data_IF_295852721588
#
_entry.id   IF_295852721588
#
_cell.length_a   1.000
_cell.length_b   1.000
_cell.length_c   1.000
_cell.angle_alpha   90.00
_cell.angle_beta   90.00
_cell.angle_gamma   90.00
#
_symmetry.space_group_name_H-M   'P 1'
#
loop_
_entity.id
_entity.type
_entity.pdbx_description
1 polymer ?
#
# COMPACT_ATOMS: atom_id res chain seq x y z
N UNK A 1 0.16 -48.30 20.39
CA UNK A 1 0.73 -46.54 20.40
C UNK A 1 -0.52 -45.80 19.59
N UNK A 2 -0.92 -45.18 20.05
CA UNK A 2 -1.66 -44.27 19.53
C UNK A 2 -0.29 -42.95 18.57
N UNK A 3 -1.03 -43.30 16.83
CA UNK A 3 0.08 -42.53 15.87
C UNK A 3 -0.66 -41.26 16.03
N UNK A 4 -0.17 -40.37 16.83
CA UNK A 4 -0.28 -38.42 16.52
C UNK A 4 0.56 -37.92 15.75
N UNK A 5 0.31 -37.11 14.71
CA UNK A 5 1.24 -36.77 13.64
C UNK A 5 0.98 -35.56 13.15
N UNK A 6 1.25 -35.34 12.01
CA UNK A 6 0.40 -33.87 11.07
C UNK A 6 0.18 -34.71 9.75
N UNK A 7 -0.97 -34.92 9.24
CA UNK A 7 -1.63 -35.10 7.63
C UNK A 7 -1.81 -34.42 7.55
N UNK A 8 -1.82 -33.77 5.79
CA UNK A 8 -2.10 -32.30 5.25
C UNK A 8 -2.29 -31.78 6.07
N UNK A 9 -1.26 -31.25 6.83
CA UNK A 9 -0.65 -29.95 7.17
C UNK A 9 -1.43 -30.06 8.33
N UNK A 10 -2.07 -31.09 8.92
CA UNK A 10 -3.63 -31.18 9.95
C UNK A 10 -3.02 -31.70 10.92
N UNK A 11 -3.24 -31.74 12.24
CA UNK A 11 -2.65 -32.37 13.61
C UNK A 11 -3.93 -33.63 13.53
N UNK A 12 -3.44 -35.17 13.53
CA UNK A 12 -4.25 -36.22 13.77
C UNK A 12 -3.97 -36.86 14.58
N UNK A 13 -4.74 -37.59 15.53
CA UNK A 13 -4.33 -38.13 17.03
C UNK A 13 -5.65 -39.11 16.70
N UNK A 14 -4.81 -40.58 16.58
CA UNK A 14 -5.89 -42.44 16.22
C UNK A 14 -6.71 -42.13 17.48
N UNK A 15 -6.61 -41.57 18.80
CA UNK A 15 -7.17 -42.20 19.76
C UNK A 15 -8.41 -40.99 20.23
N UNK A 16 -8.06 -39.70 19.97
CA UNK A 16 -9.17 -38.75 20.78
C UNK A 16 -8.68 -37.92 19.73
N UNK A 17 -9.87 -37.24 19.02
CA UNK A 17 -10.32 -36.14 17.68
C UNK A 17 -11.03 -34.83 18.26
N UNK A 18 -10.45 -34.08 18.84
CA UNK A 18 -10.83 -32.62 19.84
C UNK A 18 -11.28 -31.54 18.23
N UNK A 19 -12.11 -30.46 17.91
CA UNK A 19 -12.10 -29.74 17.57
C UNK A 19 -11.10 -29.13 17.21
N UNK A 20 -10.80 -28.80 15.65
CA UNK A 20 -9.39 -28.34 15.52
C UNK A 20 -9.48 -26.67 15.78
N UNK A 21 -8.88 -26.49 16.49
CA UNK A 21 -8.69 -24.84 16.94
C UNK A 21 -8.12 -24.25 15.83
N UNK A 22 -8.63 -22.75 15.34
CA UNK A 22 -8.34 -21.67 14.37
C UNK A 22 -6.87 -20.62 14.97
N UNK A 23 -5.66 -20.60 14.76
CA UNK A 23 -4.71 -19.95 14.83
C UNK A 23 -5.59 -18.20 14.41
N UNK A 24 -5.31 -17.29 15.71
CA UNK A 24 -5.84 -16.20 15.45
C UNK A 24 -5.15 -15.53 14.35
N UNK A 25 -5.63 -14.80 13.55
CA UNK A 25 -5.31 -14.21 12.52
C UNK A 25 -4.09 -12.75 12.88
N UNK A 26 -2.90 -13.06 12.90
CA UNK A 26 -1.52 -12.18 13.21
C UNK A 26 -1.51 -10.88 12.61
N UNK A 27 -1.96 -11.29 11.78
CA UNK A 27 -2.33 -9.71 10.64
C UNK A 27 -3.36 -8.73 10.40
N UNK A 28 -3.56 -7.82 10.84
CA UNK A 28 -4.36 -6.42 10.91
C UNK A 28 -3.08 -5.23 10.54
N UNK A 29 -3.87 -5.05 9.16
CA UNK A 29 -3.17 -4.48 8.56
C UNK A 29 -4.54 -2.93 8.17
N UNK A 30 -4.61 -2.01 8.88
CA UNK A 30 -5.74 -1.16 8.44
C UNK A 30 -5.64 0.17 7.06
N UNK A 31 -4.28 -0.35 6.66
CA UNK A 31 -4.35 1.27 5.88
C UNK A 31 -4.79 1.02 4.51
N UNK A 32 -5.75 -0.26 3.73
CA UNK A 32 -6.64 -0.39 2.92
C UNK A 32 -7.66 0.80 3.17
N UNK A 33 -8.34 1.12 4.65
CA UNK A 33 -9.44 1.71 5.68
C UNK A 33 -9.11 3.25 5.59
N UNK A 34 -7.65 3.36 5.58
CA UNK A 34 -7.15 4.56 6.59
C UNK A 34 -7.53 6.39 5.95
N UNK A 35 -8.44 5.92 4.72
CA UNK A 35 -8.22 7.40 3.59
C UNK A 35 -7.04 7.51 2.70
N UNK A 36 -6.29 6.86 2.56
CA UNK A 36 -4.78 7.02 1.85
C UNK A 36 -5.48 6.66 -0.16
N UNK A 37 -6.34 5.61 0.51
CA UNK A 37 -6.87 5.46 -0.80
C UNK A 37 -8.14 5.87 -0.95
N UNK A 38 -8.11 6.48 -2.46
CA UNK A 38 -9.33 7.42 -3.25
C UNK A 38 -10.02 5.81 -3.26
N UNK A 39 -11.37 5.66 -3.64
CA UNK A 39 -11.60 4.60 -4.16
C UNK A 39 -13.00 5.62 -5.76
N UNK A 40 -12.36 5.27 -6.47
CA UNK A 40 -13.11 5.84 -8.03
C UNK A 40 -13.24 4.96 -8.82
N UNK A 41 -15.05 4.83 -9.11
CA UNK A 41 -15.56 3.46 -10.03
C UNK A 41 -15.10 4.46 -10.98
N UNK A 42 -15.19 5.35 -11.64
CA UNK A 42 -15.10 6.01 -12.74
C UNK A 42 -14.13 5.79 -13.64
N UNK A 43 -12.81 5.03 -13.19
CA UNK A 43 -11.66 4.70 -13.35
C UNK A 43 -12.17 3.27 -14.02
N UNK A 44 -12.86 2.01 -13.78
CA UNK A 44 -13.59 1.35 -13.96
C UNK A 44 -14.46 1.48 -15.06
N UNK A 45 -14.68 2.12 -15.37
CA UNK A 45 -16.05 2.56 -16.18
C UNK A 45 -15.26 3.08 -17.77
N UNK A 46 -14.58 3.97 -17.38
CA UNK A 46 -13.18 4.22 -18.63
C UNK A 46 -12.20 3.00 -19.19
N UNK A 47 -11.77 1.95 -17.99
CA UNK A 47 -11.28 0.65 -18.61
C UNK A 47 -12.47 -0.09 -19.50
N UNK A 48 -13.71 0.10 -18.68
CA UNK A 48 -14.46 -0.62 -19.84
C UNK A 48 -14.89 -2.72 -19.48
N UNK A 49 -15.79 -3.09 -20.42
CA UNK A 49 -15.37 -4.22 -19.44
C UNK A 49 -14.58 -5.41 -20.07
N UNK A 50 -13.81 -5.03 -21.11
CA UNK A 50 -12.51 -5.51 -21.97
C UNK A 50 -11.53 -4.90 -21.96
N UNK A 51 -10.94 -3.73 -21.15
CA UNK A 51 -9.87 -3.39 -21.43
C UNK A 51 -8.83 -3.65 -20.27
N UNK A 52 -7.88 -3.01 -20.39
CA UNK A 52 -7.07 -3.45 -18.97
C UNK A 52 -6.05 -2.14 -18.70
N UNK A 53 -6.27 -1.01 -19.50
CA UNK A 53 -5.76 0.25 -19.53
C UNK A 53 -6.42 1.70 -19.88
N UNK A 54 -6.34 2.49 -18.49
CA UNK A 54 -6.95 3.75 -18.54
C UNK A 54 -6.14 4.80 -18.70
N UNK A 55 -6.31 5.97 -19.05
CA UNK A 55 -6.03 6.92 -19.57
C UNK A 55 -6.92 8.15 -18.96
N UNK A 56 -6.28 8.64 -18.49
CA UNK A 56 -7.16 9.85 -17.34
C UNK A 56 -6.38 11.39 -17.73
N UNK A 57 -7.49 12.24 -18.68
CA UNK A 57 -6.42 13.78 -18.87
C UNK A 57 -6.34 13.84 -18.02
N UNK A 58 -4.86 15.16 -17.95
CA UNK A 58 -5.18 16.20 -16.64
C UNK A 58 -4.68 17.88 -17.56
N UNK A 59 -5.12 18.29 -16.69
CA UNK A 59 -4.98 20.15 -17.21
C UNK A 59 -4.20 20.48 -16.12
N UNK A 60 -3.36 21.51 -17.03
CA UNK A 60 -1.96 21.89 -16.30
C UNK A 60 -2.65 23.03 -15.43
N UNK A 61 -2.36 23.36 -13.90
CA UNK A 61 -3.36 24.82 -14.04
C UNK A 61 -2.57 25.93 -14.17
N UNK A 62 -3.15 27.02 -14.37
CA UNK A 62 -2.85 28.21 -14.61
C UNK A 62 -1.64 28.48 -13.31
N UNK A 63 -0.37 29.14 -13.78
CA UNK A 63 0.50 29.23 -12.78
C UNK A 63 1.87 30.43 -13.33
N UNK A 64 1.33 31.57 -12.43
CA UNK A 64 1.72 33.11 -12.52
C UNK A 64 3.73 32.95 -12.71
N UNK A 65 3.99 31.62 -11.83
CA UNK A 65 5.74 31.75 -12.01
C UNK A 65 5.63 31.09 -13.04
N UNK A 66 5.45 30.40 -14.37
CA UNK A 66 5.99 29.66 -15.08
C UNK A 66 5.91 30.73 -16.04
N UNK A 67 7.19 30.54 -16.91
CA UNK A 67 7.85 31.73 -18.22
C UNK A 67 6.99 32.37 -18.67
N UNK A 68 5.94 31.49 -18.85
CA UNK A 68 5.21 32.35 -19.77
C UNK A 68 3.25 32.84 -19.65
N UNK A 69 3.66 32.03 -18.48
CA UNK A 69 2.25 32.57 -17.94
C UNK A 69 2.03 33.99 -16.92
N UNK A 70 3.42 34.96 -17.14
CA UNK A 70 3.12 36.02 -16.38
C UNK A 70 2.28 37.32 -16.35
N UNK A 71 1.76 37.64 -16.02
CA UNK A 71 0.17 38.36 -16.22
C UNK A 71 1.74 39.95 -17.31
N UNK A 72 0.92 40.72 -18.35
CA UNK A 72 1.36 41.73 -19.10
C UNK A 72 0.69 42.88 -18.71
N UNK A 73 1.21 44.16 -19.23
CA UNK A 73 1.09 45.36 -18.83
C UNK A 73 0.16 45.58 -19.24
N UNK A 74 -1.11 46.57 -18.85
CA UNK A 74 -2.07 46.49 -19.68
C UNK A 74 -1.76 48.66 -19.86
N UNK A 75 -1.02 48.93 -21.07
CA UNK A 75 -0.75 50.17 -21.06
C UNK A 75 -1.09 51.05 -22.64
N UNK A 76 -1.80 50.03 -22.93
CA UNK A 76 -2.20 50.32 -24.32
C UNK A 76 -1.28 50.25 -25.64
N UNK A 77 -0.26 49.41 -24.83
CA UNK A 77 0.66 49.58 -26.30
C UNK A 77 1.18 48.21 -26.13
N UNK A 78 1.24 47.71 -25.28
CA UNK A 78 1.74 46.22 -24.92
C UNK A 78 0.87 45.04 -25.30
N UNK A 79 1.35 44.39 -26.77
CA UNK A 79 0.62 43.45 -27.17
C UNK A 79 -0.02 42.38 -26.18
N UNK A 80 -0.98 41.64 -25.82
CA UNK A 80 -1.63 40.30 -25.52
C UNK A 80 -1.36 39.21 -26.12
N UNK A 81 -0.46 38.51 -26.24
CA UNK A 81 0.00 37.58 -26.95
C UNK A 81 -0.79 35.87 -26.17
N UNK A 82 -1.61 35.32 -26.49
CA UNK A 82 -1.95 34.11 -26.37
C UNK A 82 -0.70 33.09 -25.91
N UNK A 83 -1.31 32.36 -24.94
CA UNK A 83 -0.78 31.24 -24.35
C UNK A 83 -1.55 29.62 -24.42
N UNK A 84 -1.18 28.97 -24.96
CA UNK A 84 -2.01 27.47 -24.89
C UNK A 84 -1.92 27.28 -23.44
N UNK A 85 -2.89 26.33 -23.45
CA UNK A 85 -2.79 25.84 -21.90
C UNK A 85 -2.51 23.97 -22.04
N UNK A 86 -1.51 23.99 -21.78
CA UNK A 86 -1.07 22.39 -21.83
C UNK A 86 -1.40 21.59 -20.62
N UNK A 87 -1.94 20.44 -21.32
CA UNK A 87 -2.30 19.02 -20.78
C UNK A 87 -1.25 17.87 -20.72
N UNK A 88 -1.47 16.93 -19.93
CA UNK A 88 -0.98 16.10 -19.91
C UNK A 88 -1.60 14.75 -19.40
N UNK A 89 -1.60 13.20 -19.12
CA UNK A 89 -2.47 11.85 -19.31
C UNK A 89 -1.50 11.22 -18.11
N UNK A 90 -2.33 10.83 -17.38
CA UNK A 90 -1.89 9.70 -16.31
C UNK A 90 -2.52 8.44 -17.02
N UNK A 91 -1.84 7.62 -17.07
CA UNK A 91 -2.12 6.20 -17.32
C UNK A 91 -1.93 5.05 -16.49
N UNK A 92 -3.21 4.40 -16.25
CA UNK A 92 -3.06 3.45 -14.79
C UNK A 92 -3.58 2.44 -15.81
N UNK A 93 -2.95 1.00 -14.94
CA UNK A 93 -3.20 0.03 -15.65
C UNK A 93 -4.03 -1.29 -14.10
N UNK A 94 -5.05 -2.40 -15.26
CA UNK A 94 -5.67 -3.15 -13.90
C UNK A 94 -4.87 -4.42 -13.74
N UNK A 95 -4.72 -4.21 -12.38
CA UNK A 95 -3.58 -5.35 -11.94
C UNK A 95 -4.78 -6.83 -11.46
N UNK A 96 -4.41 -7.56 -12.04
CA UNK A 96 -5.04 -8.66 -11.59
C UNK A 96 -4.30 -9.89 -11.26
N UNK A 97 -4.74 -10.74 -9.91
CA UNK A 97 -4.45 -11.69 -9.22
C UNK A 97 -5.60 -12.91 -8.58
N UNK A 98 -4.67 -14.04 -9.11
CA UNK A 98 -4.96 -15.56 -8.88
C UNK A 98 -4.46 -16.37 -8.19
N UNK A 99 -5.16 -16.82 -7.30
CA UNK A 99 -4.72 -18.19 -6.10
C UNK A 99 -5.46 -19.53 -6.14
N UNK A 100 -5.25 -20.45 -6.23
CA UNK A 100 -5.65 -21.76 -6.26
C UNK A 100 -5.37 -22.46 -5.05
N UNK A 101 -6.60 -22.94 -4.03
CA UNK A 101 -6.05 -23.78 -3.14
C UNK A 101 -6.52 -25.06 -3.15
N UNK A 102 -5.86 -26.52 -3.05
CA UNK A 102 -6.37 -27.50 -2.85
C UNK A 102 -6.51 -27.87 -1.61
N UNK A 103 -7.22 -29.08 -1.01
CA UNK A 103 -7.44 -30.18 0.29
C UNK A 103 -8.10 -31.56 -0.85
N UNK A 104 -6.90 -32.09 0.24
CA UNK A 104 -7.39 -34.09 -0.27
C UNK A 104 -8.70 -34.13 0.76
N UNK A 105 -9.39 -34.96 -0.23
CA UNK A 105 -10.82 -35.77 1.11
C UNK A 105 -10.23 -36.71 1.75
N UNK A 106 -9.25 -37.92 1.46
CA UNK A 106 -8.79 -38.13 2.59
C UNK A 106 -7.99 -37.63 4.06
N UNK A 107 -7.70 -36.06 3.48
CA UNK A 107 -7.32 -35.34 4.75
C UNK A 107 -8.45 -35.31 5.71
N UNK A 108 -9.96 -35.20 5.40
CA UNK A 108 -10.92 -34.78 6.02
C UNK A 108 -11.78 -36.09 6.80
N UNK A 109 -11.63 -37.33 5.60
CA UNK A 109 -12.19 -38.36 6.61
C UNK A 109 -10.90 -39.15 7.29
N UNK A 110 -10.24 -38.69 7.64
CA UNK A 110 -9.22 -39.19 8.79
C UNK A 110 -9.05 -37.85 9.82
N UNK A 111 -9.33 -37.05 9.50
CA UNK A 111 -8.76 -36.00 10.38
C UNK A 111 -9.91 -35.18 10.85
N UNK A 112 -11.47 -35.46 10.49
CA UNK A 112 -12.84 -34.55 10.65
C UNK A 112 -12.64 -33.03 10.59
N UNK A 113 -11.22 -32.87 9.83
CA UNK A 113 -11.43 -31.18 9.25
C UNK A 113 -11.53 -31.01 8.18
N UNK A 114 -12.00 -29.73 7.83
CA UNK A 114 -12.96 -29.19 6.41
C UNK A 114 -11.95 -27.75 6.13
N UNK A 115 -10.75 -28.64 5.22
CA UNK A 115 -9.63 -26.89 4.83
C UNK A 115 -10.39 -26.48 3.88
N UNK A 116 -11.09 -26.76 2.82
CA UNK A 116 -11.78 -25.82 2.07
C UNK A 116 -12.69 -24.85 2.88
N UNK A 117 -13.41 -25.60 3.76
CA UNK A 117 -14.97 -24.59 4.06
C UNK A 117 -13.57 -23.24 4.91
N UNK A 118 -12.73 -24.23 5.88
CA UNK A 118 -11.56 -22.65 6.23
C UNK A 118 -10.80 -21.69 5.87
N UNK A 119 -10.56 -22.23 4.44
CA UNK A 119 -10.17 -21.40 2.95
C UNK A 119 -10.89 -20.37 2.79
N UNK A 120 -12.41 -20.76 2.48
CA UNK A 120 -13.63 -19.96 1.69
C UNK A 120 -13.20 -18.75 2.99
N UNK A 121 -13.46 -19.00 4.15
CA UNK A 121 -13.38 -18.48 4.71
C UNK A 121 -12.72 -17.08 5.34
N UNK A 122 -11.63 -17.54 5.15
CA UNK A 122 -9.89 -16.54 5.38
C UNK A 122 -9.67 -15.94 3.51
N UNK A 123 -10.22 -16.55 3.28
CA UNK A 123 -9.52 -15.54 1.68
C UNK A 123 -9.87 -14.12 1.71
N UNK A 124 -10.84 -13.82 2.19
CA UNK A 124 -11.03 -12.25 1.82
C UNK A 124 -9.95 -11.65 2.78
N UNK A 125 -9.45 -12.40 3.68
CA UNK A 125 -8.51 -12.01 4.71
C UNK A 125 -6.87 -11.55 3.97
N UNK A 126 -7.02 -13.14 2.90
CA UNK A 126 -5.75 -13.25 2.62
C UNK A 126 -5.34 -12.55 0.92
N UNK A 127 -6.80 -11.94 0.60
CA UNK A 127 -6.70 -10.48 -0.70
C UNK A 127 -6.35 -9.64 -0.24
N UNK A 128 -7.30 -8.78 1.29
CA UNK A 128 -6.92 -7.60 1.76
C UNK A 128 -5.09 -7.57 2.18
N UNK A 129 -4.54 -8.73 2.40
CA UNK A 129 -2.65 -8.51 2.84
C UNK A 129 -2.59 -8.25 0.96
N UNK A 130 -2.70 -9.25 0.03
CA UNK A 130 -1.81 -8.97 -1.19
C UNK A 130 -2.39 -7.70 -1.64
N UNK A 131 -3.50 -6.89 -1.86
CA UNK A 131 -3.39 -6.09 -2.07
C UNK A 131 -2.77 -4.48 -1.20
N UNK A 132 -2.84 -4.60 0.30
CA UNK A 132 -1.71 -4.09 0.96
C UNK A 132 -0.22 -4.12 0.27
N UNK A 133 0.17 -5.54 0.37
CA UNK A 133 1.53 -5.98 -0.29
C UNK A 133 1.97 -5.02 -1.71
N UNK A 134 0.54 -5.10 -2.13
CA UNK A 134 1.06 -4.53 -3.66
C UNK A 134 0.81 -2.86 -3.40
N UNK A 135 0.47 -2.26 -2.93
CA UNK A 135 0.11 -0.83 -2.23
C UNK A 135 1.77 -0.24 -1.41
N UNK A 136 2.58 -1.11 -0.86
CA UNK A 136 3.74 -0.80 -0.42
C UNK A 136 4.56 -0.86 -1.38
N UNK A 137 4.88 -2.06 -1.86
CA UNK A 137 5.23 -2.12 -3.12
C UNK A 137 5.40 -1.11 -4.19
N UNK A 138 4.31 -0.63 -4.55
CA UNK A 138 4.03 0.71 -5.77
C UNK A 138 4.79 1.59 -4.59
N UNK A 139 4.27 1.87 -3.48
CA UNK A 139 4.96 3.01 -2.30
C UNK A 139 6.29 3.46 -2.49
N UNK A 140 6.94 1.95 -2.45
CA UNK A 140 8.65 2.12 -2.46
C UNK A 140 9.45 2.26 -4.08
N UNK A 141 8.57 2.02 -4.99
CA UNK A 141 8.95 2.14 -6.37
C UNK A 141 8.54 3.58 -6.35
N UNK A 142 7.27 4.14 -6.08
CA UNK A 142 7.59 5.91 -6.64
C UNK A 142 8.47 7.11 -5.81
N UNK A 143 8.85 6.39 -4.41
CA UNK A 143 9.80 7.34 -3.77
C UNK A 143 11.01 6.59 -4.38
N UNK A 144 11.29 5.93 -5.48
CA UNK A 144 12.55 5.31 -5.87
C UNK A 144 12.77 6.58 -7.56
N UNK A 145 11.61 7.15 -7.63
CA UNK A 145 11.30 7.90 -9.33
C UNK A 145 11.94 9.57 -8.38
N UNK A 146 13.63 9.64 -9.46
CA UNK A 146 14.25 10.92 -9.34
C UNK A 146 13.32 12.47 -9.63
N UNK A 147 12.41 12.46 -10.02
CA UNK A 147 11.69 13.65 -9.67
C UNK A 147 10.82 13.73 -8.18
N UNK A 148 11.38 12.71 -7.71
CA UNK A 148 10.37 12.76 -6.25
C UNK A 148 11.68 12.70 -5.09
N UNK A 149 12.77 13.14 -5.15
CA UNK A 149 14.36 13.05 -4.50
C UNK A 149 13.84 13.65 -3.47
N UNK A 150 13.30 14.65 -3.37
CA UNK A 150 12.76 15.85 -1.83
C UNK A 150 11.88 15.07 -0.71
N UNK A 151 11.22 14.10 -1.59
CA UNK A 151 9.97 13.49 -1.03
C UNK A 151 10.95 12.06 0.40
N UNK A 152 11.95 11.99 -0.56
CA UNK A 152 12.57 10.68 0.53
C UNK A 152 13.73 11.21 1.20
N UNK A 153 13.73 11.44 2.80
CA UNK A 153 15.07 11.95 3.87
C UNK A 153 15.17 10.48 4.06
N UNK A 154 16.36 10.75 3.62
CA UNK A 154 17.32 9.24 3.64
C UNK A 154 18.75 9.57 5.06
N UNK A 155 18.31 9.41 5.83
CA UNK A 155 19.52 9.41 7.14
C UNK A 155 20.06 8.09 7.50
N UNK A 156 20.03 6.86 6.71
CA UNK A 156 20.58 5.83 6.92
C UNK A 156 21.77 5.56 5.95
N UNK A 157 22.32 4.41 6.86
CA UNK A 157 24.11 3.89 6.15
C UNK A 157 23.73 2.49 6.08
N UNK A 158 24.71 2.35 5.11
CA UNK A 158 24.76 0.84 4.87
C UNK A 158 26.37 0.50 5.56
N UNK A 159 27.44 0.95 5.64
CA UNK A 159 28.39 1.18 6.04
C UNK A 159 28.88 1.74 7.03
N UNK A 160 30.49 1.19 7.86
CA UNK A 160 30.51 2.71 9.16
C UNK A 160 29.80 2.00 10.51
N UNK A 161 29.61 3.29 10.89
CA UNK A 161 29.21 3.02 12.68
C UNK A 161 28.05 3.50 12.32
N UNK A 162 27.00 3.10 12.72
CA UNK A 162 25.81 3.99 13.21
C UNK A 162 25.80 4.63 14.21
N UNK A 163 25.66 6.08 13.73
CA UNK A 163 25.51 7.39 14.95
C UNK A 163 24.40 7.50 14.95
N UNK A 164 24.35 9.05 16.11
CA UNK A 164 22.68 8.68 16.89
C UNK A 164 21.88 10.00 15.11
N UNK A 165 23.18 10.85 14.22
CA UNK A 165 22.09 11.46 12.64
C UNK A 165 21.95 10.41 12.09
N UNK A 166 21.89 8.97 12.58
CA UNK A 166 21.49 8.18 11.27
C UNK A 166 20.25 7.13 12.18
N UNK A 167 19.70 7.86 13.30
CA UNK A 167 18.67 7.43 14.33
C UNK A 167 17.34 8.63 14.05
N UNK A 168 16.02 8.32 14.47
CA UNK A 168 15.20 8.92 14.34
C UNK A 168 15.90 10.17 15.62
N UNK A 169 14.81 11.46 15.22
CA UNK A 169 15.17 12.34 16.01
C UNK A 169 13.35 12.67 16.50
N UNK A 170 13.60 13.64 17.28
CA UNK A 170 12.09 14.51 17.67
C UNK A 170 12.02 15.57 16.35
N UNK A 171 12.64 16.00 15.66
CA UNK A 171 12.62 17.03 14.40
C UNK A 171 12.17 15.60 13.28
N UNK A 172 12.82 14.90 13.18
CA UNK A 172 12.90 13.91 11.96
C UNK A 172 11.87 14.03 10.99
N UNK A 173 10.40 13.90 11.56
CA UNK A 173 8.98 13.68 10.85
C UNK A 173 9.02 15.17 10.11
N UNK A 174 9.09 16.42 11.04
CA UNK A 174 8.72 17.66 10.92
C UNK A 174 9.38 17.90 8.82
N UNK A 175 10.63 17.56 8.88
CA UNK A 175 12.02 18.46 8.10
C UNK A 175 11.54 17.67 7.07
N UNK A 176 10.89 16.46 7.24
CA UNK A 176 11.05 15.38 5.93
C UNK A 176 9.77 15.53 5.44
N UNK A 177 8.05 16.25 6.21
CA UNK A 177 7.70 17.15 5.79
C UNK A 177 7.57 17.99 4.87
N UNK A 178 8.11 19.25 5.43
CA UNK A 178 8.48 20.58 4.87
C UNK A 178 9.47 20.39 3.51
N UNK A 179 10.41 18.99 3.47
CA UNK A 179 11.67 18.98 2.86
C UNK A 179 10.58 18.83 1.63
N UNK A 180 9.64 17.52 1.75
CA UNK A 180 8.43 16.93 0.55
C UNK A 180 7.39 18.09 0.00
N UNK A 181 6.77 18.62 1.10
CA UNK A 181 5.51 19.29 0.53
C UNK A 181 5.67 20.78 0.59
N UNK A 182 6.90 21.38 1.32
CA UNK A 182 6.99 22.82 1.91
C UNK A 182 5.74 22.82 2.38
N UNK A 183 5.17 24.63 1.79
CA UNK A 183 4.15 25.27 2.51
C UNK A 183 2.76 23.96 2.26
N UNK A 184 2.80 22.48 1.73
CA UNK A 184 1.33 22.28 1.47
C UNK A 184 1.73 20.85 2.44
N UNK A 185 2.74 20.63 3.34
CA UNK A 185 2.93 19.46 3.97
C UNK A 185 1.64 19.31 5.21
N UNK A 186 0.44 20.13 5.57
CA UNK A 186 -0.71 19.50 6.28
C UNK A 186 -1.28 18.69 5.54
N UNK A 187 -0.83 18.17 4.38
CA UNK A 187 -1.54 17.39 3.25
C UNK A 187 -1.33 15.82 3.93
N UNK A 188 -0.36 15.61 4.57
CA UNK A 188 0.05 13.99 5.17
C UNK A 188 -0.78 13.94 6.56
N UNK A 189 -1.19 12.78 6.56
CA UNK A 189 -2.18 12.47 7.82
C UNK A 189 -1.74 11.73 8.07
N UNK A 190 -1.52 10.32 7.85
CA UNK A 190 -1.07 8.83 8.15
C UNK A 190 0.75 8.99 8.40
N UNK A 191 0.78 8.09 8.94
CA UNK A 191 1.99 7.55 9.37
C UNK A 191 2.38 6.26 9.54
N UNK A 192 2.90 5.51 8.65
CA UNK A 192 3.05 3.91 8.74
C UNK A 192 4.71 3.50 8.85
N UNK A 193 5.04 3.02 9.97
CA UNK A 193 6.27 2.62 10.63
C UNK A 193 6.31 1.35 11.21
N UNK A 194 7.60 1.19 11.41
CA UNK A 194 8.23 -0.42 12.03
C UNK A 194 7.99 -0.07 13.59
N UNK A 195 7.71 -0.93 14.06
CA UNK A 195 7.49 -1.04 15.57
C UNK A 195 8.68 -0.77 16.40
N UNK A 196 9.83 -0.78 15.98
CA UNK A 196 10.97 -0.50 16.88
C UNK A 196 11.41 1.28 16.43
N UNK A 197 10.89 1.34 15.17
CA UNK A 197 10.44 3.04 15.02
C UNK A 197 9.76 4.15 15.63
N UNK A 198 8.77 3.20 16.16
CA UNK A 198 7.29 3.51 17.08
C UNK A 198 7.92 3.83 18.37
N UNK A 199 8.59 2.78 19.01
CA UNK A 199 9.28 2.87 19.93
C UNK A 199 10.67 3.45 20.78
N UNK A 200 10.97 4.24 19.64
CA UNK A 200 12.07 5.36 19.42
C UNK A 200 11.29 6.36 19.73
N UNK A 201 9.85 6.46 18.86
CA UNK A 201 9.43 8.30 19.24
C UNK A 201 8.48 7.89 20.66
N UNK A 202 8.10 6.44 21.61
CA UNK A 202 7.83 6.72 22.52
C UNK A 202 8.48 6.85 23.24
N UNK A 203 10.08 6.99 23.50
CA UNK A 203 10.91 7.13 24.34
C UNK A 203 11.35 8.28 23.82
N UNK A 204 10.70 9.42 23.04
CA UNK A 204 10.95 10.93 22.83
C UNK A 204 9.87 11.49 23.46
N UNK A 205 8.94 10.62 24.08
CA UNK A 205 7.66 11.16 24.32
C UNK A 205 6.93 12.05 23.44
N UNK A 206 6.79 11.77 22.33
CA UNK A 206 5.97 12.37 21.25
C UNK A 206 4.79 11.69 20.17
N UNK A 207 4.86 10.76 21.17
CA UNK A 207 3.64 9.42 20.83
C UNK A 207 2.39 10.22 21.93
N UNK A 208 1.09 10.78 20.91
CA UNK A 208 -0.32 11.05 21.54
C UNK A 208 -1.12 10.51 21.34
N UNK A 209 -2.06 10.03 22.73
CA UNK A 209 -3.30 9.22 22.09
C UNK A 209 -4.51 10.07 22.04
N UNK A 210 -5.38 10.11 21.16
CA UNK A 210 -6.63 10.40 20.90
C UNK A 210 -7.64 10.81 21.85
N UNK A 211 -8.60 11.15 22.34
CA UNK A 211 -9.28 11.28 23.76
C UNK A 211 -10.49 11.73 23.18
N UNK A 212 -11.55 10.92 23.46
CA UNK A 212 -13.20 11.19 23.13
C UNK A 212 -13.50 12.03 24.36
N UNK A 213 -13.82 13.00 24.13
CA UNK A 213 -14.17 13.99 25.59
C UNK A 213 -15.34 14.70 25.04
N UNK A 214 -16.32 14.28 26.23
CA UNK A 214 -17.41 15.07 26.03
C UNK A 214 -18.14 15.66 27.49
N UNK A 215 -18.26 16.57 26.85
CA UNK A 215 -18.45 18.23 28.97
C UNK A 215 -17.70 18.19 29.41
N UNK A 216 -16.50 17.94 28.93
CA UNK A 216 -14.94 18.52 29.48
C UNK A 216 -14.37 17.26 30.45
N UNK A 217 -15.38 16.09 30.20
CA UNK A 217 -14.48 14.88 31.36
C UNK A 217 -13.97 13.49 29.81
N UNK A 218 -12.71 13.61 30.17
CA UNK A 218 -12.64 12.21 29.31
C UNK A 218 -13.40 10.58 29.68
N UNK A 219 -14.17 10.24 28.47
CA UNK A 219 -15.07 9.23 28.18
C UNK A 219 -14.61 8.29 28.40
N UNK A 220 -13.08 8.13 27.23
CA UNK A 220 -12.66 7.17 26.49
C UNK A 220 -11.19 7.36 25.87
N UNK A 221 -9.93 6.73 26.12
CA UNK A 221 -8.88 6.99 25.35
C UNK A 221 -9.27 6.16 24.04
N UNK A 222 -9.27 6.15 22.71
CA UNK A 222 -9.34 5.76 21.80
C UNK A 222 -7.60 5.19 21.73
N UNK A 223 -7.06 4.04 21.99
CA UNK A 223 -5.88 3.76 21.73
C UNK A 223 -5.47 3.80 19.81
N UNK A 224 -5.35 4.90 19.64
CA UNK A 224 -5.07 4.86 17.91
C UNK A 224 -3.90 6.19 18.61
N UNK A 225 -2.69 5.81 18.23
CA UNK A 225 -1.22 6.76 18.52
C UNK A 225 -1.47 7.86 17.07
N UNK A 226 -1.26 9.23 18.03
CA UNK A 226 -0.88 10.18 16.89
C UNK A 226 0.63 10.70 17.55
N UNK A 227 0.79 10.74 16.40
CA UNK A 227 2.30 11.87 16.12
C UNK A 227 2.74 13.21 14.78
N UNK A 228 2.28 14.65 15.97
CA UNK A 228 2.55 15.75 15.24
C UNK A 228 0.99 15.89 14.87
N UNK A 229 0.10 15.14 15.09
CA UNK A 229 -1.37 15.26 15.07
C UNK A 229 -1.75 14.40 14.00
N UNK A 230 -0.82 13.54 13.44
CA UNK A 230 -0.86 12.62 12.69
C UNK A 230 -1.46 11.29 13.16
N UNK A 231 -2.08 10.03 12.53
CA UNK A 231 -2.54 8.93 12.94
C UNK A 231 -1.57 8.09 12.75
N UNK A 232 -0.80 6.95 13.56
CA UNK A 232 0.33 6.27 13.29
C UNK A 232 -0.34 4.83 13.18
N UNK A 233 0.30 4.22 12.05
CA UNK A 233 0.24 2.46 11.85
C UNK A 233 1.27 2.42 12.30
N UNK A 234 1.02 0.81 12.90
CA UNK A 234 2.44 0.01 13.22
C UNK A 234 2.58 -0.93 12.43
N UNK A 235 3.65 -1.71 11.66
CA UNK A 235 3.29 -2.56 10.75
C UNK A 235 4.72 -2.49 10.93
N UNK A 236 5.21 -4.07 11.04
CA UNK A 236 6.64 -4.75 10.77
C UNK A 236 6.86 -5.49 9.40
N UNK A 237 5.60 -5.27 8.67
CA UNK A 237 5.74 -5.56 7.15
C UNK A 237 6.07 -4.64 6.34
N UNK A 238 6.84 -4.87 4.86
CA UNK A 238 7.42 -3.46 4.36
C UNK A 238 8.05 -2.73 5.09
N UNK A 239 8.61 -2.78 5.77
CA UNK A 239 8.84 -1.05 7.24
C UNK A 239 10.17 -1.68 7.27
N UNK A 240 10.80 -2.70 6.80
CA UNK A 240 12.11 -3.16 7.11
C UNK A 240 12.76 -3.45 5.73
N UNK A 241 14.12 -3.23 5.61
CA UNK A 241 15.20 -3.71 4.83
C UNK A 241 16.18 -3.67 5.74
N UNK A 242 16.48 -5.48 5.37
CA UNK A 242 17.71 -5.94 6.26
C UNK A 242 18.45 -6.76 5.37
N UNK A 243 18.99 -6.13 4.14
CA UNK A 243 19.71 -6.64 3.12
C UNK A 243 21.27 -6.68 3.17
N UNK A 244 21.18 -5.79 4.06
CA UNK A 244 22.69 -5.58 5.01
C UNK A 244 22.65 -5.47 6.27
N UNK A 245 23.30 -6.76 6.07
CA UNK A 245 24.32 -7.59 7.28
C UNK A 245 24.63 -6.23 8.39
N UNK A 246 24.13 -6.07 9.53
CA UNK A 246 24.04 -5.31 10.48
C UNK A 246 24.01 -3.90 10.54
N UNK A 247 23.42 -3.47 9.17
CA UNK A 247 22.44 -2.12 8.65
C UNK A 247 21.44 -2.26 8.48
N UNK A 248 20.19 -2.95 9.59
CA UNK A 248 18.59 -2.59 9.31
C UNK A 248 18.59 -0.89 8.69
N UNK A 249 17.63 -1.17 7.57
CA UNK A 249 16.91 0.33 6.96
C UNK A 249 15.81 0.13 7.44
N UNK A 250 14.69 1.02 8.28
CA UNK A 250 13.47 1.47 8.91
C UNK A 250 13.34 1.91 7.84
N UNK A 251 11.94 1.64 7.10
CA UNK A 251 11.57 2.83 6.05
C UNK A 251 10.10 3.55 7.06
N UNK A 252 9.65 4.41 7.07
CA UNK A 252 8.68 5.52 7.59
C UNK A 252 8.02 5.93 6.42
N UNK A 253 6.56 5.58 6.38
CA UNK A 253 6.05 6.36 4.91
C UNK A 253 4.87 6.68 5.79
N UNK A 254 4.50 8.59 5.12
CA UNK A 254 4.19 9.38 5.23
C UNK A 254 3.04 9.24 4.28
N UNK A 255 1.82 9.55 4.32
CA UNK A 255 0.74 9.35 3.36
C UNK A 255 -0.27 10.53 3.60
N UNK A 256 -0.92 11.06 2.27
CA UNK A 256 -1.90 12.10 2.90
C UNK A 256 -3.24 11.11 2.45
N UNK A 257 -4.37 12.04 2.27
CA UNK A 257 -5.75 11.42 1.87
C UNK A 257 -5.62 11.87 0.06
N UNK A 258 -6.08 10.39 -0.24
CA UNK A 258 -6.29 9.93 -1.83
C UNK A 258 -4.90 10.05 -2.48
N UNK A 259 -3.95 9.39 -1.76
CA UNK A 259 -2.51 9.28 -2.05
C UNK A 259 -2.71 8.43 -3.38
N UNK A 260 -3.37 6.94 -2.87
CA UNK A 260 -3.39 6.09 -4.01
C UNK A 260 -4.50 6.48 -4.29
N UNK A 261 -5.08 5.91 -6.18
CA UNK A 261 -6.40 5.71 -6.81
C UNK A 261 -6.62 4.44 -6.84
N UNK A 262 -7.87 4.06 -6.38
CA UNK A 262 -8.46 2.78 -6.45
C UNK A 262 -9.48 2.60 -7.59
N UNK A 263 -9.62 1.22 -7.99
CA UNK A 263 -11.01 1.16 -8.62
C UNK A 263 -11.12 -0.63 -8.56
N UNK A 264 -12.41 -1.35 -8.23
CA UNK A 264 -12.29 -2.31 -7.80
C UNK A 264 -13.28 -3.32 -9.54
N UNK A 265 -12.70 -4.22 -9.89
CA UNK A 265 -13.56 -5.25 -10.90
C UNK A 265 -14.39 -6.29 -10.52
N UNK A 266 -15.26 -5.44 -10.66
CA UNK A 266 -16.62 -6.47 -10.14
C UNK A 266 -16.92 -7.30 -11.51
N UNK A 267 -16.92 -7.27 -12.25
CA UNK A 267 -17.55 -8.17 -13.59
C UNK A 267 -16.43 -9.74 -13.81
N UNK A 268 -16.41 -10.48 -13.20
CA UNK A 268 -15.99 -11.46 -12.90
C UNK A 268 -17.29 -12.72 -13.35
N UNK A 269 -17.08 -13.26 -14.38
CA UNK A 269 -18.39 -14.41 -14.61
C UNK A 269 -18.08 -15.78 -13.39
N UNK A 270 -16.46 -15.88 -13.07
CA UNK A 270 -16.59 -16.82 -12.33
C UNK A 270 -14.92 -16.23 -11.50
N UNK A 271 -15.30 -15.50 -9.97
CA UNK A 271 -14.29 -15.00 -9.16
C UNK A 271 -13.96 -16.04 -8.33
N UNK A 272 -14.71 -16.72 -8.36
CA UNK A 272 -14.86 -17.59 -6.95
C UNK A 272 -15.31 -19.34 -7.66
N UNK A 273 -14.18 -20.41 -7.71
CA UNK A 273 -14.95 -21.47 -8.92
C UNK A 273 -14.49 -22.80 -7.37
N UNK A 274 -15.00 -23.70 -7.18
CA UNK A 274 -15.03 -24.94 -6.81
C UNK A 274 -14.98 -25.75 -7.88
N UNK A 275 -13.76 -26.94 -7.63
CA UNK A 275 -13.87 -28.25 -8.85
C UNK A 275 -13.15 -29.09 -8.03
N UNK A 276 -14.24 -30.12 -8.36
CA UNK A 276 -13.32 -31.70 -7.62
C UNK A 276 -12.74 -32.58 -8.72
N UNK A 277 -11.56 -33.13 -8.12
CA UNK A 277 -10.78 -33.77 -9.12
C UNK A 277 -10.37 -35.35 -8.17
N UNK A 278 -11.45 -36.53 -8.74
CA UNK A 278 -11.28 -37.69 -8.19
C UNK A 278 -9.94 -38.34 -8.15
N UNK A 279 -9.24 -37.95 -9.41
CA UNK A 279 -7.85 -38.77 -9.80
C UNK A 279 -6.73 -38.37 -9.33
N UNK A 280 -6.98 -37.59 -8.79
CA UNK A 280 -5.95 -37.12 -7.92
C UNK A 280 -5.88 -37.08 -6.50
N UNK A 281 -5.25 -38.26 -5.62
CA UNK A 281 -4.77 -39.03 -4.56
C UNK A 281 -6.27 -39.18 -3.84
N UNK A 282 -6.98 -40.21 -4.77
CA UNK A 282 -8.32 -40.73 -4.77
C UNK A 282 -9.39 -39.64 -4.53
N UNK A 283 -9.41 -38.59 -4.53
CA UNK A 283 -10.43 -37.01 -4.25
C UNK A 283 -9.54 -35.81 -4.28
N UNK A 284 -9.71 -34.79 -4.66
CA UNK A 284 -9.18 -33.37 -4.26
C UNK A 284 -10.14 -32.24 -4.69
N UNK A 285 -10.22 -31.71 -3.33
CA UNK A 285 -10.96 -30.40 -3.55
C UNK A 285 -10.04 -29.27 -3.97
N UNK A 286 -10.30 -28.81 -5.27
CA UNK A 286 -9.60 -27.64 -5.70
C UNK A 286 -10.59 -26.00 -5.55
N UNK A 287 -9.97 -25.02 -4.92
CA UNK A 287 -10.95 -24.00 -4.56
C UNK A 287 -10.06 -22.39 -5.84
N UNK A 288 -10.45 -22.06 -6.57
CA UNK A 288 -10.42 -21.18 -7.38
C UNK A 288 -10.39 -19.97 -7.39
N UNK A 289 -9.64 -19.19 -7.31
CA UNK A 289 -9.80 -17.25 -6.79
C UNK A 289 -9.35 -16.52 -7.69
N UNK A 290 -10.20 -15.59 -8.10
CA UNK A 290 -9.01 -14.26 -8.52
C UNK A 290 -9.89 -12.78 -8.55
N UNK A 291 -8.80 -12.54 -8.24
CA UNK A 291 -9.31 -10.86 -7.92
C UNK A 291 -8.68 -9.70 -9.17
N UNK A 292 -9.57 -8.79 -9.06
CA UNK A 292 -8.67 -7.52 -10.11
C UNK A 292 -8.82 -5.95 -9.30
N UNK A 293 -7.98 -5.19 -9.38
CA UNK A 293 -7.69 -3.98 -8.96
C UNK A 293 -7.48 -2.82 -9.68
N UNK A 294 -7.67 -1.79 -9.69
CA UNK A 294 -6.56 -0.85 -10.53
C UNK A 294 -6.17 -0.19 -8.79
N UNK A 295 -4.74 -0.27 -8.49
CA UNK A 295 -4.39 0.52 -7.29
C UNK A 295 -2.66 0.94 -8.00
N UNK A 296 -3.10 2.74 -8.19
CA UNK A 296 -2.49 3.43 -8.85
C UNK A 296 -2.15 4.81 -7.83
N UNK A 297 -0.76 5.42 -7.86
CA UNK A 297 -0.06 6.65 -6.99
C UNK A 297 -1.08 7.56 -7.80
N UNK A 298 -1.57 8.87 -6.83
CA UNK A 298 -1.96 10.23 -8.02
C UNK A 298 -0.88 10.90 -8.13
N UNK A 299 -1.10 11.30 -9.51
CA UNK A 299 -0.46 12.25 -10.26
C UNK A 299 0.95 11.60 -10.60
N UNK A 300 0.72 10.37 -11.05
CA UNK A 300 2.31 9.79 -11.94
C UNK A 300 1.72 9.04 -12.96
N UNK A 301 2.10 8.63 -14.21
CA UNK A 301 1.93 7.81 -14.82
C UNK A 301 2.43 6.64 -14.92
N UNK A 302 1.79 5.53 -15.56
CA UNK A 302 3.13 4.02 -15.66
C UNK A 302 2.91 3.80 -17.10
N UNK A 303 4.10 3.84 -17.46
CA UNK A 303 4.73 3.40 -18.51
C UNK A 303 4.19 2.08 -18.84
N UNK A 304 2.89 1.48 -19.61
CA UNK A 304 2.40 0.77 -19.95
C UNK A 304 3.52 -0.48 -20.83
N UNK A 305 4.02 0.36 -21.81
CA UNK A 305 5.14 -0.25 -23.10
C UNK A 305 6.34 -0.46 -22.21
N UNK A 306 6.15 -0.72 -21.51
CA UNK A 306 7.24 -1.34 -20.45
C UNK A 306 6.74 -2.42 -19.73
N UNK A 307 5.58 -2.73 -19.42
CA UNK A 307 4.80 -4.34 -19.51
C UNK A 307 4.44 -4.79 -19.90
N UNK A 308 5.14 -6.24 -19.29
CA UNK A 308 5.39 -7.22 -20.33
C UNK A 308 4.25 -8.24 -20.69
N UNK A 309 3.04 -7.77 -19.81
CA UNK A 309 1.95 -9.13 -20.11
C UNK A 309 0.66 -7.81 -19.82
N UNK A 310 -0.37 -8.44 -20.02
CA UNK A 310 -1.75 -8.14 -19.97
C UNK A 310 -1.95 -7.45 -18.42
N UNK A 311 -1.26 -7.90 -17.13
CA UNK A 311 -1.62 -7.27 -15.92
C UNK A 311 0.27 -7.32 -15.19
N UNK A 312 0.31 -6.37 -14.99
CA UNK A 312 1.52 -5.85 -14.38
C UNK A 312 2.20 -7.18 -12.77
N UNK A 313 3.39 -7.42 -13.21
CA UNK A 313 3.86 -8.31 -12.43
C UNK A 313 4.04 -7.78 -10.83
N UNK A 314 4.60 -7.87 -10.14
CA UNK A 314 4.88 -7.45 -8.79
C UNK A 314 6.06 -6.73 -8.72
N UNK A 315 6.79 -7.40 -9.70
CA UNK A 315 8.62 -6.77 -10.01
C UNK A 315 8.57 -5.34 -10.50
N UNK A 316 7.68 -5.16 -11.70
CA UNK A 316 7.15 -4.56 -12.66
C UNK A 316 6.55 -3.12 -12.14
N UNK A 317 5.70 -3.26 -10.82
CA UNK A 317 4.69 -2.34 -10.16
C UNK A 317 6.04 -1.67 -9.05
N UNK A 318 6.82 -2.61 -8.97
CA UNK A 318 7.82 -2.44 -7.69
C UNK A 318 9.20 -1.66 -8.74
N UNK A 319 9.10 -1.26 -9.85
CA UNK A 319 10.32 -0.51 -10.87
C UNK A 319 10.06 1.00 -10.65
N UNK A 320 10.46 1.41 -9.97
CA UNK A 320 10.68 2.77 -10.40
C UNK A 320 10.32 3.83 -11.61
N UNK A 321 11.71 3.19 -12.84
CA UNK A 321 11.79 3.47 -13.88
C UNK A 321 10.19 3.23 -14.81
N UNK A 322 9.44 2.53 -14.54
CA UNK A 322 7.97 2.29 -14.89
C UNK A 322 6.96 3.69 -14.19
N UNK A 323 7.25 4.71 -13.83
CA UNK A 323 6.36 5.48 -13.05
C UNK A 323 7.39 6.71 -13.71
N UNK A 324 6.61 8.04 -14.55
CA UNK A 324 6.57 9.12 -15.17
C UNK A 324 5.76 10.04 -13.77
N UNK A 325 6.52 11.26 -13.27
CA UNK A 325 5.40 12.28 -12.57
C UNK A 325 4.66 12.99 -13.59
N UNK A 326 3.80 13.33 -13.30
CA UNK A 326 2.55 14.41 -13.92
C UNK A 326 2.50 15.30 -13.55
N UNK A 327 1.82 15.49 -12.22
CA UNK A 327 1.93 16.65 -11.28
C UNK A 327 2.94 17.16 -10.96
N UNK A 328 2.26 18.16 -9.97
CA UNK A 328 3.54 19.19 -9.46
C UNK A 328 4.17 18.49 -8.31
N UNK A 329 5.37 17.81 -7.68
CA UNK A 329 5.52 17.05 -7.03
C UNK A 329 5.05 17.71 -5.61
N UNK A 330 4.78 18.46 -4.70
CA UNK A 330 3.86 19.22 -4.08
C UNK A 330 2.40 18.58 -3.98
N UNK A 331 1.66 17.74 -5.23
CA UNK A 331 0.21 17.72 -5.57
C UNK A 331 0.50 15.86 -4.95
N UNK A 332 1.98 15.30 -4.99
CA UNK A 332 2.28 13.93 -4.57
C UNK A 332 2.16 13.41 -2.98
N UNK A 333 1.16 13.34 -2.41
CA UNK A 333 0.83 13.39 -0.88
C UNK A 333 1.32 12.02 -0.32
N UNK A 334 2.91 11.51 -0.85
CA UNK A 334 3.60 10.26 -0.35
C UNK A 334 4.58 10.79 -0.06
N UNK A 335 5.62 10.55 1.14
CA UNK A 335 6.74 10.59 1.34
C UNK A 335 7.34 9.40 2.14
N UNK A 336 8.91 9.15 2.70
CA UNK A 336 9.37 8.51 2.93
C UNK A 336 10.96 8.74 4.03
N UNK A 337 10.50 8.33 4.76
CA UNK A 337 11.91 8.16 5.95
C UNK A 337 12.81 7.43 5.90
N UNK A 338 14.08 6.79 5.60
CA UNK A 338 14.58 5.96 5.81
C UNK A 338 15.56 5.94 7.17
N UNK A 339 15.93 5.26 8.12
CA UNK A 339 16.88 5.33 9.27
C UNK A 339 17.53 3.88 9.40
N UNK A 340 18.16 4.02 10.36
CA UNK A 340 18.76 2.58 11.26
C UNK A 340 18.18 2.66 12.77
N UNK A 341 17.50 3.59 12.68
CA UNK A 341 16.59 2.89 14.27
C UNK A 341 15.73 4.60 14.96
#
# INVERSE_FOLDING_TARGET
MARTGLFGGFYFDEEVFTDMMAEAEYWSNPILASGVIRNDQSIMDAIGAKGNVATMPIYTPLNIHDSNMGALNNDGMTDNTPVEISGSKQTLMLIQRMKAFKAKDFTKELTGADPISRIKASVQNYYKQVWENEMMNVAQAVMGVSALSDHVTDLSITTGTIADVNKINETTHIDAEQAALGDMAGGLGLIVMHSKIFAAYKKLALVEYDKYVVNGAIKQEINLPTIGGKHVLVTDYYTLDATTTGFPVYKTYLFGEGAFLSADKTNYENQYTTNYDPQTAAGTDLFYTKQGKVLHPNGLSLAVDSIAKESPTFAELGTAANYSLKFNHKNVKIGLIKSNG
#
